data_IF_028925171689
#
_entry.id   IF_028925171689
#
_cell.length_a   1.000
_cell.length_b   1.000
_cell.length_c   1.000
_cell.angle_alpha   90.00
_cell.angle_beta   90.00
_cell.angle_gamma   90.00
#
_symmetry.space_group_name_H-M   'P 1'
#
loop_
_entity.id
_entity.type
_entity.pdbx_description
1 polymer ?
#
# COMPACT_ATOMS: atom_id res chain seq x y z
N UNK A 1 5.83 -26.06 -0.94
CA UNK A 1 4.84 -25.08 -1.98
C UNK A 1 4.27 -24.28 -1.88
N UNK A 2 3.54 -24.01 -0.29
CA UNK A 2 3.33 -22.98 0.64
C UNK A 2 4.10 -21.52 0.77
N UNK A 3 5.29 -21.35 0.83
CA UNK A 3 6.02 -20.30 0.57
C UNK A 3 6.33 -20.04 -1.26
N UNK A 4 6.19 -20.94 -1.93
CA UNK A 4 6.47 -20.38 -3.28
C UNK A 4 5.31 -19.49 -3.59
N UNK A 5 3.88 -20.40 -3.14
CA UNK A 5 2.55 -19.62 -3.63
C UNK A 5 2.54 -18.04 -2.81
N UNK A 6 2.72 -18.44 -1.40
CA UNK A 6 3.21 -17.11 -0.91
C UNK A 6 3.78 -15.20 -1.94
N UNK A 7 4.92 -16.17 -1.61
CA UNK A 7 6.10 -15.10 -3.17
C UNK A 7 5.21 -14.81 -4.16
N UNK A 8 4.67 -15.71 -4.78
CA UNK A 8 4.05 -15.24 -6.11
C UNK A 8 2.47 -14.47 -6.07
N UNK A 9 1.58 -15.20 -4.79
CA UNK A 9 0.66 -13.73 -4.43
C UNK A 9 0.91 -12.70 -4.08
N UNK A 10 2.22 -12.54 -3.39
CA UNK A 10 2.48 -11.12 -3.24
C UNK A 10 3.46 -10.75 -4.41
N UNK A 11 4.21 -11.01 -5.50
CA UNK A 11 4.35 -10.14 -6.18
C UNK A 11 3.34 -9.81 -7.06
N UNK A 12 2.37 -10.55 -7.84
CA UNK A 12 1.21 -10.19 -8.25
C UNK A 12 0.41 -9.38 -7.66
N UNK A 13 0.28 -9.47 -6.28
CA UNK A 13 -0.35 -8.43 -5.76
C UNK A 13 0.02 -6.66 -5.31
N UNK A 14 1.40 -6.91 -5.08
CA UNK A 14 2.62 -5.58 -5.28
C UNK A 14 2.44 -5.09 -6.88
N UNK A 15 2.32 -5.82 -7.78
CA UNK A 15 2.46 -5.57 -9.47
C UNK A 15 1.21 -5.17 -9.90
N UNK A 16 0.11 -5.44 -9.13
CA UNK A 16 -1.52 -5.01 -8.96
C UNK A 16 -1.56 -3.56 -8.34
N UNK A 17 -1.25 -3.06 -7.09
CA UNK A 17 -1.19 -2.26 -6.15
C UNK A 17 0.12 -0.99 -7.09
N UNK A 18 0.88 -1.35 -7.62
CA UNK A 18 1.56 -0.16 -8.27
C UNK A 18 0.70 0.55 -9.17
N UNK A 19 0.15 -0.57 -9.89
CA UNK A 19 -0.16 0.26 -11.51
C UNK A 19 -1.72 0.55 -10.98
N UNK A 20 -2.59 0.29 -9.80
CA UNK A 20 -3.45 1.15 -9.36
C UNK A 20 -3.54 1.93 -8.72
N UNK A 21 -2.26 1.73 -7.87
CA UNK A 21 -2.03 3.34 -7.12
C UNK A 21 -1.49 4.13 -7.90
N UNK A 22 -0.61 3.84 -9.16
CA UNK A 22 -0.03 4.98 -9.90
C UNK A 22 -1.55 5.38 -11.04
N UNK A 23 -2.36 4.85 -11.67
CA UNK A 23 -3.29 4.97 -11.74
C UNK A 23 -4.56 6.20 -11.20
N UNK A 24 -4.35 5.99 -9.79
CA UNK A 24 -4.97 7.13 -8.57
C UNK A 24 -4.12 8.01 -8.43
N UNK A 25 -3.09 7.97 -8.24
CA UNK A 25 -2.29 9.00 -8.50
C UNK A 25 -1.81 10.10 -9.45
N UNK A 26 -2.16 9.56 -10.95
CA UNK A 26 -2.17 10.22 -11.76
C UNK A 26 -3.83 10.81 -11.96
N UNK A 27 -4.51 10.84 -11.07
CA UNK A 27 -6.26 11.51 -11.42
C UNK A 27 -7.03 10.83 -12.27
N UNK A 28 -6.59 9.79 -12.40
CA UNK A 28 -7.52 8.73 -13.38
C UNK A 28 -9.04 8.61 -12.81
N UNK A 29 -8.84 8.75 -11.28
CA UNK A 29 -10.37 8.52 -10.46
C UNK A 29 -10.60 9.89 -9.60
N UNK A 30 -11.60 10.25 -10.17
CA UNK A 30 -12.63 11.44 -9.96
C UNK A 30 -12.87 11.40 -8.16
N UNK A 31 -12.04 11.02 -7.19
CA UNK A 31 -12.27 11.21 -5.77
C UNK A 31 -10.98 12.29 -5.18
N UNK A 32 -11.27 12.95 -4.80
CA UNK A 32 -10.14 13.67 -4.29
C UNK A 32 -8.88 13.13 -2.92
N UNK A 33 -9.56 12.01 -2.44
CA UNK A 33 -8.64 10.99 -1.33
C UNK A 33 -7.87 10.20 -2.23
N UNK A 34 -8.79 10.26 -3.62
CA UNK A 34 -7.85 8.76 -4.32
C UNK A 34 -6.80 9.13 -4.73
N UNK A 35 -6.37 10.42 -5.14
CA UNK A 35 -4.63 10.65 -5.37
C UNK A 35 -3.65 10.13 -4.45
N UNK A 36 -4.48 10.89 -2.84
CA UNK A 36 -3.52 10.96 -2.05
C UNK A 36 -3.29 9.10 -1.63
N UNK A 37 -4.52 8.28 -1.37
CA UNK A 37 -4.51 7.00 -1.27
C UNK A 37 -3.75 6.00 -2.09
N UNK A 38 -3.08 6.55 -3.87
CA UNK A 38 -3.20 6.26 -4.91
C UNK A 38 -1.20 6.48 -5.15
N UNK A 39 -0.69 7.40 -4.29
CA UNK A 39 0.36 7.98 -3.77
C UNK A 39 0.90 6.92 -3.04
N UNK A 40 -0.06 6.71 -1.67
CA UNK A 40 0.76 5.96 -0.75
C UNK A 40 1.21 4.15 -1.16
N UNK A 41 -0.06 3.55 -2.00
CA UNK A 41 -0.27 2.11 -3.01
C UNK A 41 1.16 2.46 -3.78
N UNK A 42 1.29 3.60 -4.37
CA UNK A 42 2.16 3.18 -5.34
C UNK A 42 3.67 2.89 -4.61
N UNK A 43 4.35 4.25 -3.58
CA UNK A 43 5.39 3.97 -3.15
C UNK A 43 5.41 2.86 -2.22
N UNK A 44 4.46 2.35 -1.98
CA UNK A 44 4.44 1.31 -0.61
C UNK A 44 4.75 0.01 -1.52
N UNK A 45 3.79 -0.04 -2.80
CA UNK A 45 4.08 -1.16 -3.65
C UNK A 45 5.52 -1.00 -4.46
N UNK A 46 6.43 0.34 -4.32
CA UNK A 46 7.51 0.41 -5.13
C UNK A 46 8.43 -0.29 -4.36
N UNK A 47 8.20 0.14 -2.96
CA UNK A 47 9.35 -0.18 -1.61
C UNK A 47 9.19 -1.86 -1.85
N UNK A 48 8.37 -2.42 -1.73
CA UNK A 48 8.08 -3.64 -1.61
C UNK A 48 8.37 -4.74 -3.23
N UNK A 49 8.15 -3.83 -4.12
CA UNK A 49 8.54 -4.62 -5.80
C UNK A 49 10.65 -4.38 -5.14
N UNK A 50 11.15 -3.20 -5.06
CA UNK A 50 12.85 -3.52 -4.94
C UNK A 50 12.82 -4.35 -3.79
N UNK A 51 12.18 -4.34 -2.87
CA UNK A 51 12.54 -5.68 -1.60
C UNK A 51 12.53 -6.86 -2.66
N UNK A 52 11.39 -7.86 -3.02
CA UNK A 52 11.04 -8.60 -4.03
C UNK A 52 12.09 -9.17 -5.33
N UNK A 53 12.37 -7.80 -5.94
CA UNK A 53 13.42 -8.12 -6.84
C UNK A 53 14.75 -8.47 -6.56
N UNK A 54 15.78 -7.61 -5.47
CA UNK A 54 16.43 -8.03 -4.80
C UNK A 54 16.77 -8.98 -3.78
N UNK A 55 15.98 -9.56 -3.64
CA UNK A 55 15.56 -11.12 -3.09
C UNK A 55 15.66 -12.22 -3.80
N UNK A 56 15.12 -11.70 -5.15
CA UNK A 56 14.81 -12.72 -5.96
C UNK A 56 16.27 -12.69 -6.92
N UNK A 57 17.13 -12.16 -7.42
CA UNK A 57 18.23 -11.40 -7.37
C UNK A 57 19.52 -12.36 -6.83
N UNK A 58 19.52 -11.71 -5.55
CA UNK A 58 20.53 -12.46 -4.66
C UNK A 58 20.41 -14.04 -4.38
N UNK A 59 18.92 -14.78 -4.13
CA UNK A 59 18.75 -16.51 -4.38
C UNK A 59 19.33 -16.75 -5.96
N UNK A 60 19.78 -15.94 -6.86
CA UNK A 60 19.87 -16.66 -8.15
C UNK A 60 21.71 -16.39 -7.86
N UNK A 61 22.37 -15.65 -7.33
CA UNK A 61 23.60 -15.69 -7.07
C UNK A 61 24.70 -16.06 -6.08
N UNK A 62 23.81 -16.98 -4.91
CA UNK A 62 24.11 -17.08 -4.16
C UNK A 62 25.41 -16.40 -3.42
N UNK A 63 25.15 -14.93 -3.30
CA UNK A 63 25.85 -14.46 -2.57
C UNK A 63 25.09 -14.47 -1.28
N UNK A 64 26.36 -13.85 -0.16
CA UNK A 64 26.14 -13.61 1.07
C UNK A 64 25.80 -12.12 1.20
N UNK A 65 24.04 -12.02 1.32
CA UNK A 65 24.17 -10.82 1.95
C UNK A 65 25.12 -9.85 3.33
N UNK A 66 24.90 -9.23 2.83
CA UNK A 66 25.99 -8.62 3.84
C UNK A 66 24.71 -8.55 4.87
N UNK A 67 24.98 -8.35 6.16
CA UNK A 67 23.83 -7.34 7.34
C UNK A 67 22.93 -7.28 7.41
N UNK A 68 23.73 -5.44 7.31
CA UNK A 68 23.00 -4.44 6.54
C UNK A 68 22.05 -4.67 5.70
N UNK A 69 22.59 -5.15 4.47
CA UNK A 69 21.96 -4.96 3.63
C UNK A 69 20.15 -5.79 3.83
N UNK A 70 20.26 -7.00 4.37
CA UNK A 70 19.28 -7.86 5.07
C UNK A 70 18.05 -6.87 5.92
N UNK A 71 18.82 -6.03 6.69
CA UNK A 71 17.43 -5.17 7.50
C UNK A 71 17.31 -4.24 6.78
N UNK A 72 17.78 -3.35 6.02
CA UNK A 72 17.16 -2.64 4.83
C UNK A 72 16.28 -2.99 4.38
N UNK A 73 16.47 -3.95 3.79
CA UNK A 73 15.52 -4.93 2.82
C UNK A 73 14.26 -5.51 3.61
N UNK A 74 14.25 -6.13 4.62
CA UNK A 74 13.27 -6.32 5.65
C UNK A 74 12.50 -4.63 5.77
N UNK A 75 13.12 -3.82 6.22
CA UNK A 75 12.36 -2.10 6.23
C UNK A 75 11.53 -1.60 5.62
N UNK A 76 12.42 -1.63 4.19
CA UNK A 76 11.54 -1.99 2.95
C UNK A 76 10.49 -2.26 2.89
N UNK A 77 10.50 -3.81 2.93
CA UNK A 77 9.55 -4.75 2.85
C UNK A 77 7.99 -4.13 3.81
N UNK A 78 8.37 -4.26 5.32
CA UNK A 78 7.84 -3.37 6.36
C UNK A 78 6.86 -2.39 6.06
N UNK A 79 7.79 -1.06 5.75
CA UNK A 79 7.16 0.06 5.27
C UNK A 79 6.33 0.04 4.20
N UNK A 80 6.35 -0.69 3.10
CA UNK A 80 6.02 -0.49 2.07
C UNK A 80 4.77 -0.85 2.09
N UNK A 81 4.40 -2.17 2.60
CA UNK A 81 3.43 -2.89 2.98
C UNK A 81 2.66 -2.03 3.62
N UNK A 82 3.27 -1.22 5.02
CA UNK A 82 2.52 -0.34 5.59
C UNK A 82 1.48 0.79 4.70
N UNK A 83 2.30 1.01 3.98
CA UNK A 83 2.02 2.48 3.13
C UNK A 83 0.60 1.88 2.29
N UNK A 84 0.94 0.73 1.81
CA UNK A 84 0.10 0.15 0.75
C UNK A 84 -1.47 -0.10 1.97
N UNK A 85 -1.43 -0.77 3.39
CA UNK A 85 -2.43 -0.86 4.16
C UNK A 85 -2.91 0.38 4.24
N UNK A 86 -2.16 1.32 4.75
CA UNK A 86 -3.00 2.63 4.85
C UNK A 86 -3.74 3.72 4.37
N UNK A 87 -3.23 3.08 2.47
CA UNK A 87 -3.59 4.06 1.19
C UNK A 87 -4.82 3.20 1.60
N UNK A 88 -5.43 1.32 1.58
CA UNK A 88 -6.34 0.98 1.15
C UNK A 88 -6.98 1.67 2.47
N UNK A 89 -7.16 1.45 3.92
CA UNK A 89 -7.62 2.32 4.82
C UNK A 89 -8.44 3.49 4.54
N UNK A 90 -7.83 4.48 4.01
CA UNK A 90 -8.26 5.62 3.28
C UNK A 90 -9.39 5.39 2.67
N UNK A 91 -8.94 4.29 1.33
CA UNK A 91 -10.39 3.97 0.16
C UNK A 91 -11.63 3.35 1.10
N UNK A 92 -10.92 2.64 2.03
CA UNK A 92 -12.12 1.69 2.72
C UNK A 92 -13.11 2.55 3.49
N UNK A 93 -12.76 3.49 4.17
CA UNK A 93 -13.30 4.32 4.95
C UNK A 93 -14.55 5.57 4.03
N UNK A 94 -13.98 5.56 2.60
CA UNK A 94 -15.05 6.35 1.70
C UNK A 94 -16.17 5.52 1.29
N UNK A 95 -17.56 5.96 1.55
CA UNK A 95 -18.66 5.20 1.88
C UNK A 95 -19.21 4.90 -0.05
N UNK A 96 -18.41 5.54 -1.05
CA UNK A 96 -18.62 5.48 -2.55
C UNK A 96 -17.44 4.28 -3.02
N UNK A 97 -16.37 3.96 -2.35
CA UNK A 97 -15.42 3.00 -2.41
C UNK A 97 -15.46 1.57 -1.22
N UNK A 98 -16.46 1.69 -1.07
CA UNK A 98 -16.96 0.32 0.13
C UNK A 98 -16.83 -0.78 -0.97
N UNK A 99 -15.92 -1.14 -1.79
CA UNK A 99 -16.50 -2.32 -2.33
C UNK A 99 -15.21 -3.81 -1.96
N UNK A 100 -16.24 -4.76 -2.37
CA UNK A 100 -15.94 -6.12 -1.78
C UNK A 100 -14.13 -5.91 -1.96
N UNK A 101 -13.61 -5.90 -3.36
CA UNK A 101 -12.53 -5.70 -3.71
C UNK A 101 -11.45 -4.84 -2.36
N UNK A 102 -11.87 -3.81 -2.37
CA UNK A 102 -11.19 -3.09 -1.31
C UNK A 102 -10.90 -3.59 -0.10
N UNK A 103 -11.67 -4.23 0.40
CA UNK A 103 -11.80 -5.10 1.50
C UNK A 103 -11.08 -6.28 1.34
N UNK A 104 -10.90 -7.52 0.39
CA UNK A 104 -10.23 -8.58 -0.03
C UNK A 104 -8.58 -7.85 -0.14
N UNK A 105 -8.26 -6.78 -0.96
CA UNK A 105 -7.11 -6.28 -1.15
C UNK A 105 -6.46 -6.03 0.25
N UNK A 106 -7.33 -5.28 1.45
CA UNK A 106 -6.76 -4.56 2.47
C UNK A 106 -6.40 -6.19 3.16
N UNK A 107 -7.48 -7.62 3.09
CA UNK A 107 -7.37 -8.17 4.34
C UNK A 107 -6.01 -9.30 3.38
N UNK A 108 -6.00 -9.27 2.44
CA UNK A 108 -4.82 -10.04 1.60
C UNK A 108 -3.56 -9.25 1.92
N UNK A 109 -3.41 -7.69 2.25
CA UNK A 109 -2.02 -7.47 2.00
C UNK A 109 -1.74 -7.48 3.53
N UNK A 110 -3.03 -7.74 4.56
CA UNK A 110 -2.66 -7.70 5.90
C UNK A 110 -2.18 -9.22 6.01
N UNK A 111 -3.16 -10.35 5.25
CA UNK A 111 -2.42 -11.41 5.65
C UNK A 111 -0.88 -11.55 4.86
N UNK A 112 -0.52 -11.17 3.75
CA UNK A 112 0.35 -11.14 3.07
C UNK A 112 1.71 -10.85 4.54
N UNK A 113 1.70 -9.61 5.39
CA UNK A 113 2.33 -8.66 6.01
C UNK A 113 2.85 -9.88 7.15
N UNK A 114 1.54 -10.95 7.78
CA UNK A 114 1.81 -11.71 8.97
C UNK A 114 2.71 -13.05 8.20
N UNK A 115 2.48 -13.17 7.15
CA UNK A 115 3.22 -14.69 6.68
C UNK A 115 4.44 -14.05 6.37
N UNK A 116 5.26 -12.95 6.09
CA UNK A 116 6.19 -12.43 5.66
C UNK A 116 7.07 -12.79 7.13
N UNK A 117 6.85 -12.68 8.03
CA UNK A 117 7.51 -12.93 8.96
C UNK A 117 7.61 -13.91 9.83
N UNK A 118 8.16 -15.34 10.02
CA UNK A 118 8.44 -16.45 10.03
C UNK A 118 7.87 -17.09 11.33
N UNK A 119 7.51 -16.24 12.04
CA UNK A 119 6.50 -16.56 13.63
C UNK A 119 5.06 -15.62 13.52
N UNK A 120 4.15 -15.86 13.22
CA UNK A 120 2.88 -15.57 13.56
C UNK A 120 2.39 -15.16 14.66
N UNK A 121 3.17 -14.11 15.28
CA UNK A 121 2.97 -13.79 16.89
C UNK A 121 2.14 -12.34 16.29
N UNK A 122 0.91 -12.04 16.97
CA UNK A 122 -0.12 -11.27 17.01
C UNK A 122 0.60 -10.09 17.57
N UNK A 123 1.85 -10.24 18.42
CA UNK A 123 2.65 -9.43 19.45
C UNK A 123 4.19 -9.11 18.46
N UNK A 124 3.88 -9.59 17.15
CA UNK A 124 5.45 -8.95 15.90
C UNK A 124 4.70 -7.94 15.69
N UNK A 125 5.83 -6.42 16.00
CA UNK A 125 5.81 -5.27 16.10
C UNK A 125 5.11 -4.91 14.41
N UNK A 126 5.41 -5.36 13.33
CA UNK A 126 5.20 -4.94 12.09
C UNK A 126 3.52 -5.28 11.58
N UNK A 127 2.96 -6.56 12.61
CA UNK A 127 1.27 -6.33 12.89
C UNK A 127 0.87 -5.69 13.36
N UNK A 128 1.45 -4.71 14.23
CA UNK A 128 0.53 -3.99 15.40
C UNK A 128 0.74 -2.76 14.46
N UNK A 129 2.33 -2.49 13.31
CA UNK A 129 2.19 -1.18 12.78
C UNK A 129 1.11 -1.29 11.30
N UNK A 130 0.86 -2.54 10.99
CA UNK A 130 0.35 -3.00 10.20
C UNK A 130 -1.29 -2.46 10.67
N UNK A 131 -1.60 -2.83 11.80
CA UNK A 131 -3.32 -2.33 12.42
C UNK A 131 -3.28 -0.99 12.40
N UNK A 132 -2.25 -0.16 13.31
CA UNK A 132 -2.07 1.21 13.74
C UNK A 132 -2.35 2.17 11.95
N UNK A 133 -1.99 1.33 11.04
CA UNK A 133 -1.65 2.12 9.85
C UNK A 133 -3.12 1.97 9.18
N UNK A 134 -3.89 0.83 9.45
CA UNK A 134 -5.01 0.85 8.85
C UNK A 134 -5.94 1.67 10.10
N UNK A 135 -5.98 1.65 11.11
CA UNK A 135 -6.86 2.60 12.19
C UNK A 135 -6.42 4.10 11.77
N UNK A 136 -5.28 4.45 11.86
CA UNK A 136 -5.00 6.05 10.75
C UNK A 136 -5.58 6.10 9.72
N UNK A 137 -5.44 4.87 8.72
CA UNK A 137 -5.86 5.17 7.52
C UNK A 137 -7.61 5.24 6.96
N UNK A 138 -8.55 5.00 8.15
CA UNK A 138 -9.68 4.90 8.52
C UNK A 138 -10.19 6.08 8.88
N UNK A 139 -9.17 6.72 10.04
CA UNK A 139 -9.83 7.95 10.64
C UNK A 139 -9.02 9.07 9.88
N UNK A 140 -8.03 8.94 9.02
CA UNK A 140 -8.00 10.08 8.16
C UNK A 140 -8.43 9.80 6.98
N UNK A 141 -9.50 9.29 6.30
CA UNK A 141 -10.67 9.11 5.55
C UNK A 141 -12.01 9.41 6.20
N UNK A 142 -12.35 9.36 7.41
CA UNK A 142 -13.20 9.14 8.07
C UNK A 142 -13.01 11.43 7.63
N UNK A 143 -12.03 11.06 8.84
CA UNK A 143 -11.86 13.17 9.04
C UNK A 143 -11.71 13.62 8.08
N UNK A 144 -11.44 13.42 6.67
CA UNK A 144 -11.36 14.18 5.33
C UNK A 144 -12.67 14.49 4.55
N UNK A 145 -13.59 13.37 5.30
CA UNK A 145 -14.81 13.18 4.89
C UNK A 145 -15.75 14.23 5.76
N UNK A 146 -15.33 13.89 7.08
CA UNK A 146 -16.47 14.84 7.88
C UNK A 146 -15.78 16.08 7.74
N UNK A 147 -14.23 16.69 7.35
CA UNK A 147 -14.74 18.07 7.72
C UNK A 147 -14.95 18.62 6.66
N UNK A 148 -15.26 18.03 5.35
CA UNK A 148 -16.58 18.61 4.01
C UNK A 148 -15.73 19.46 3.55
N UNK A 149 -14.86 18.52 3.23
CA UNK A 149 -14.27 18.94 1.89
C UNK A 149 -15.00 18.99 0.69
N UNK A 150 -15.53 20.37 0.34
CA UNK A 150 -16.75 20.42 -0.78
C UNK A 150 -16.21 19.82 -1.91
N UNK A 151 -16.79 19.30 -2.57
CA UNK A 151 -15.71 18.27 -3.68
C UNK A 151 -15.84 19.80 -4.51
N UNK A 152 -16.72 20.67 -4.96
CA UNK A 152 -16.71 21.55 -5.62
C UNK A 152 -15.27 22.70 -5.36
N UNK A 153 -15.04 22.81 -3.96
CA UNK A 153 -13.72 24.18 -3.97
C UNK A 153 -12.59 23.25 -4.88
N UNK A 154 -12.26 21.98 -4.81
CA UNK A 154 -10.85 22.06 -5.01
C UNK A 154 -11.08 21.32 -6.57
N UNK A 155 -12.24 20.84 -7.70
CA UNK A 155 -12.79 21.23 -8.77
C UNK A 155 -12.33 22.21 -9.55
N UNK A 156 -12.54 23.53 -8.61
CA UNK A 156 -12.44 24.88 -9.11
C UNK A 156 -11.12 25.06 -9.06
N UNK A 157 -10.11 24.59 -8.41
CA UNK A 157 -8.41 24.52 -8.50
C UNK A 157 -7.64 23.87 -9.43
N UNK A 158 -8.22 23.19 -9.82
CA UNK A 158 -7.83 22.00 -10.97
C UNK A 158 -8.19 22.11 -12.56
N UNK A 159 -9.17 22.91 -12.50
CA UNK A 159 -9.77 23.36 -13.75
C UNK A 159 -8.95 24.96 -14.25
N UNK A 160 -8.34 25.53 -13.00
CA UNK A 160 -7.52 26.40 -13.34
C UNK A 160 -5.68 25.79 -14.16
N UNK A 161 -5.54 24.43 -13.16
CA UNK A 161 -4.45 23.88 -13.63
C UNK A 161 -4.18 23.04 -14.67
N UNK A 162 -5.36 22.49 -15.18
CA UNK A 162 -5.93 22.31 -16.54
C UNK A 162 -5.64 22.97 -17.65
N UNK A 163 -6.24 24.43 -17.14
CA UNK A 163 -5.90 24.92 -18.77
C UNK A 163 -4.46 26.03 -18.64
N UNK A 164 -4.12 25.60 -18.11
CA UNK A 164 -2.47 26.12 -17.75
C UNK A 164 -0.76 25.41 -18.28
N UNK A 165 -1.78 23.92 -18.30
CA UNK A 165 -1.25 23.15 -19.30
C UNK A 165 -1.55 22.49 -20.29
#
# INVERSE_FOLDING_TARGET
MAATVVSMLRLCNTAFMLCVGLGKAMGRYRHHLSPLAGWLEFIGSLCVLVYLWEKRSKNEEKEPLLNDTKDLLNRLDAVGSVLIIAGLGVIVSTPKRNSIVCWTMLLLNFYLVSRSTSSFSVNHPIVKLAFLAVCVGVGAGLGLTWVGVDERHFYSGLKKWQKIV
#
